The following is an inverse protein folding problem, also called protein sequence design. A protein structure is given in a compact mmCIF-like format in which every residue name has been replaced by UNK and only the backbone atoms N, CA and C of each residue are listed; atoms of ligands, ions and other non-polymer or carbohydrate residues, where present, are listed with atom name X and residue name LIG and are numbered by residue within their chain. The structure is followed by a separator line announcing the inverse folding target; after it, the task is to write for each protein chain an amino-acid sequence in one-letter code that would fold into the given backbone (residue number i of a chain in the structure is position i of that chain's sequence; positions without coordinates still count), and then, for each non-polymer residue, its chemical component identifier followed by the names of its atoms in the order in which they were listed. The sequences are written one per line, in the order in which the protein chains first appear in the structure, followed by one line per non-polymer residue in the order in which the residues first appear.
data_IF_555225765855
#
_entry.id   IF_555225765855
#
_cell.length_a   1.000
_cell.length_b   1.000
_cell.length_c   1.000
_cell.angle_alpha   90.00
_cell.angle_beta   90.00
_cell.angle_gamma   90.00
#
_symmetry.space_group_name_H-M   'P 1'
#
loop_
_entity.id
_entity.type
_entity.pdbx_description
1 polymer ?
#
# COMPACT_ATOMS: atom_id res chain seq x y z
N UNK A 1 89.28 1.22 -35.14
CA UNK A 1 88.20 2.16 -35.98
C UNK A 1 87.12 2.07 -35.34
N UNK A 2 86.18 3.14 -34.76
CA UNK A 2 85.53 3.12 -34.30
C UNK A 2 83.52 2.67 -34.68
N UNK A 3 83.10 1.82 -34.37
CA UNK A 3 81.86 1.83 -34.39
C UNK A 3 81.01 2.75 -34.10
N UNK A 4 79.94 2.97 -34.61
CA UNK A 4 78.72 3.90 -33.98
C UNK A 4 77.68 2.96 -34.43
N UNK A 5 76.80 3.11 -33.09
CA UNK A 5 75.68 2.85 -33.07
C UNK A 5 74.45 3.52 -32.57
N UNK A 6 73.74 3.82 -33.65
CA UNK A 6 72.65 5.12 -33.20
C UNK A 6 71.55 4.34 -32.46
N UNK A 7 71.11 4.46 -31.85
CA UNK A 7 69.41 4.17 -31.12
C UNK A 7 68.57 4.58 -31.83
N UNK A 8 67.33 4.46 -31.82
CA UNK A 8 66.23 5.27 -32.40
C UNK A 8 65.45 6.20 -30.95
N UNK A 9 64.74 7.32 -31.88
CA UNK A 9 64.07 7.87 -31.10
C UNK A 9 62.40 7.73 -32.37
N UNK A 10 61.79 7.44 -32.15
CA UNK A 10 60.34 7.54 -32.28
C UNK A 10 59.35 8.49 -31.99
N UNK A 11 59.08 9.22 -32.41
CA UNK A 11 58.06 10.78 -32.03
C UNK A 11 56.62 9.63 -32.50
N UNK A 12 55.72 9.30 -31.37
CA UNK A 12 54.11 8.90 -32.31
C UNK A 12 53.72 10.54 -31.67
N UNK A 13 52.68 10.80 -33.03
CA UNK A 13 51.76 11.81 -33.00
C UNK A 13 50.35 11.40 -32.30
N UNK A 14 49.74 11.67 -30.97
CA UNK A 14 48.50 11.12 -30.67
C UNK A 14 47.88 12.35 -31.66
N UNK A 15 46.54 11.30 -32.48
CA UNK A 15 45.89 12.39 -32.99
C UNK A 15 44.47 12.04 -31.78
N UNK A 16 43.86 13.63 -31.48
CA UNK A 16 42.75 13.23 -30.93
C UNK A 16 41.33 13.37 -31.14
N UNK A 17 40.84 12.16 -30.77
CA UNK A 17 39.58 11.66 -31.67
C UNK A 17 38.86 12.07 -30.44
N UNK A 18 37.87 13.55 -31.05
CA UNK A 18 36.60 14.00 -30.11
C UNK A 18 35.67 12.94 -30.92
N UNK A 19 35.51 11.88 -29.72
CA UNK A 19 34.22 10.86 -29.39
C UNK A 19 32.97 11.35 -28.77
N UNK A 20 32.30 12.42 -30.12
CA UNK A 20 30.62 12.61 -29.27
C UNK A 20 29.91 11.97 -28.67
N UNK A 21 29.87 11.30 -27.62
CA UNK A 21 28.97 10.15 -26.91
C UNK A 21 27.40 10.84 -27.23
N UNK A 22 26.47 10.44 -28.34
CA UNK A 22 25.49 10.60 -28.43
C UNK A 22 24.66 10.00 -27.32
N UNK A 23 24.40 10.49 -26.16
CA UNK A 23 23.62 9.75 -25.10
C UNK A 23 22.32 9.16 -25.77
N UNK A 24 22.16 8.26 -26.12
CA UNK A 24 20.75 7.35 -26.39
C UNK A 24 20.52 7.45 -25.54
N UNK A 25 19.30 8.09 -24.53
CA UNK A 25 18.28 8.04 -23.87
C UNK A 25 17.55 7.26 -23.93
N UNK A 26 17.74 6.13 -24.24
CA UNK A 26 16.62 5.15 -23.57
C UNK A 26 15.76 5.24 -22.84
N UNK A 27 14.56 6.10 -23.27
CA UNK A 27 13.35 6.15 -22.95
C UNK A 27 12.67 5.12 -21.99
N UNK A 28 12.98 4.73 -20.37
CA UNK A 28 12.44 3.63 -20.04
C UNK A 28 10.59 4.07 -19.91
N UNK A 29 9.91 3.10 -20.65
CA UNK A 29 8.75 3.13 -20.65
C UNK A 29 8.26 3.52 -18.97
N UNK A 30 7.80 4.64 -18.62
CA UNK A 30 7.26 4.66 -17.40
C UNK A 30 6.29 3.40 -17.60
N UNK A 31 5.73 2.48 -16.44
CA UNK A 31 4.63 1.40 -16.12
C UNK A 31 4.02 2.78 -15.98
N UNK A 32 3.26 3.36 -16.63
CA UNK A 32 1.64 4.00 -16.30
C UNK A 32 0.64 2.94 -15.66
N UNK A 33 0.30 3.36 -14.60
CA UNK A 33 -0.89 2.69 -13.64
C UNK A 33 -1.72 2.31 -14.56
N UNK A 34 -2.28 0.83 -14.87
CA UNK A 34 -3.20 0.47 -15.50
C UNK A 34 -4.58 1.32 -15.50
N UNK A 35 -5.06 2.09 -16.67
CA UNK A 35 -5.93 2.62 -16.66
C UNK A 35 -7.32 1.40 -16.59
N UNK A 36 -7.87 1.73 -15.74
CA UNK A 36 -9.39 1.76 -15.49
C UNK A 36 -10.28 2.07 -16.48
N UNK A 37 -10.75 0.51 -17.19
CA UNK A 37 -11.69 0.87 -18.86
C UNK A 37 -12.96 1.24 -17.89
N UNK A 38 -13.29 0.78 -17.08
CA UNK A 38 -14.86 0.74 -16.84
C UNK A 38 -15.14 2.22 -16.91
N UNK A 39 -14.82 3.06 -16.14
CA UNK A 39 -15.03 4.43 -15.90
C UNK A 39 -15.10 5.16 -17.20
N UNK A 40 -16.38 5.76 -17.13
CA UNK A 40 -16.87 6.79 -18.69
C UNK A 40 -17.50 5.34 -19.22
N UNK A 41 -17.39 4.49 -18.90
CA UNK A 41 -18.06 3.80 -20.21
C UNK A 41 -19.77 3.76 -20.01
N UNK A 42 -20.62 2.46 -20.50
CA UNK A 42 -21.67 2.33 -20.20
C UNK A 42 -21.94 1.09 -19.03
N UNK A 43 -23.07 0.99 -18.36
CA UNK A 43 -23.46 0.10 -17.74
C UNK A 43 -24.86 -0.18 -17.97
N UNK A 44 -25.41 -1.48 -17.60
CA UNK A 44 -26.46 -2.44 -17.71
C UNK A 44 -26.49 -3.97 -17.04
N UNK A 45 -27.75 -4.16 -17.11
CA UNK A 45 -27.67 -5.36 -16.04
C UNK A 45 -29.48 -6.00 -16.40
N UNK A 46 -29.73 -7.38 -15.36
CA UNK A 46 -30.94 -8.28 -14.90
C UNK A 46 -30.76 -7.97 -13.71
N UNK A 47 -31.78 -7.43 -13.64
CA UNK A 47 -32.70 -6.82 -11.95
C UNK A 47 -32.01 -5.94 -11.14
N UNK A 48 -32.68 -4.54 -10.93
CA UNK A 48 -32.39 -3.80 -10.31
C UNK A 48 -33.20 -3.34 -9.09
N UNK A 49 -32.60 -3.32 -7.70
CA UNK A 49 -33.78 -2.79 -6.52
C UNK A 49 -33.44 -1.46 -6.65
N UNK A 50 -34.78 -1.07 -6.13
CA UNK A 50 -35.36 0.50 -5.96
C UNK A 50 -34.33 1.36 -5.21
N UNK A 51 -33.93 2.88 -5.55
CA UNK A 51 -32.63 3.44 -4.89
C UNK A 51 -31.63 3.12 -5.93
N UNK A 52 -31.09 2.22 -6.62
CA UNK A 52 -29.91 2.13 -6.99
C UNK A 52 -29.48 1.91 -8.31
N UNK A 53 -28.76 2.05 -8.98
CA UNK A 53 -28.42 2.38 -10.42
C UNK A 53 -26.94 1.48 -11.38
N UNK A 54 -27.79 1.06 -12.05
CA UNK A 54 -26.10 0.05 -12.90
C UNK A 54 -25.23 0.91 -13.16
N UNK A 55 -25.21 2.32 -13.13
CA UNK A 55 -23.98 3.11 -13.71
C UNK A 55 -23.44 3.59 -12.13
N UNK A 56 -23.55 2.80 -10.77
CA UNK A 56 -23.32 3.41 -9.75
C UNK A 56 -21.56 2.06 -9.85
N UNK A 57 -21.75 0.88 -10.82
CA UNK A 57 -20.32 -0.15 -10.78
C UNK A 57 -19.26 0.72 -11.49
N UNK A 58 -19.71 1.74 -12.23
CA UNK A 58 -18.75 2.62 -13.35
C UNK A 58 -18.31 3.73 -12.53
N UNK A 59 -18.60 4.33 -11.73
CA UNK A 59 -18.80 6.08 -11.49
C UNK A 59 -17.68 6.24 -10.60
N UNK A 60 -16.36 5.25 -10.03
CA UNK A 60 -15.73 5.20 -9.03
C UNK A 60 -16.30 5.94 -7.86
N UNK A 61 -16.87 6.49 -7.43
CA UNK A 61 -17.88 6.07 -6.37
C UNK A 61 -18.40 4.71 -5.36
N UNK A 62 -17.31 4.40 -4.59
CA UNK A 62 -17.70 2.82 -3.59
C UNK A 62 -18.31 3.02 -2.73
N UNK A 63 -19.45 4.62 -2.57
CA UNK A 63 -20.56 4.76 -2.02
C UNK A 63 -21.46 4.29 -2.63
N UNK A 64 -21.81 4.54 -3.56
CA UNK A 64 -22.78 3.97 -4.30
C UNK A 64 -22.62 2.66 -4.67
N UNK A 65 -24.00 1.81 -5.23
CA UNK A 65 -24.01 0.60 -5.66
C UNK A 65 -24.87 0.52 -6.39
N UNK A 66 -24.61 -0.70 -7.05
CA UNK A 66 -25.73 -1.11 -8.19
C UNK A 66 -26.39 -2.70 -6.81
N UNK A 67 -28.05 -2.71 -6.64
CA UNK A 67 -28.08 -4.36 -6.03
C UNK A 67 -29.29 -4.44 -6.89
N UNK A 68 -29.36 -5.93 -6.96
CA UNK A 68 -30.38 -6.80 -7.51
C UNK A 68 -31.53 -6.69 -6.80
N UNK A 69 -32.96 -7.42 -6.93
CA UNK A 69 -33.88 -7.42 -6.29
C UNK A 69 -33.98 -8.36 -5.68
N UNK A 70 -33.22 -9.07 -5.53
CA UNK A 70 -33.26 -10.76 -5.12
C UNK A 70 -31.44 -11.03 -4.68
N UNK A 71 -31.19 -12.29 -4.49
CA UNK A 71 -29.90 -12.88 -4.16
C UNK A 71 -29.11 -12.97 -5.52
N UNK A 72 -29.97 -13.08 -6.62
CA UNK A 72 -29.25 -13.00 -7.98
C UNK A 72 -29.21 -11.97 -8.85
N UNK A 73 -28.32 -11.69 -10.00
CA UNK A 73 -28.84 -10.71 -10.71
C UNK A 73 -27.56 -10.77 -11.53
N UNK A 74 -27.44 -9.81 -12.48
CA UNK A 74 -26.10 -9.39 -13.60
C UNK A 74 -26.43 -7.95 -13.42
N UNK A 75 -24.90 -7.54 -13.63
CA UNK A 75 -24.41 -6.09 -13.91
C UNK A 75 -23.66 -6.40 -14.88
N UNK A 76 -23.28 -5.29 -16.08
CA UNK A 76 -22.15 -5.28 -16.99
C UNK A 76 -21.57 -4.44 -17.35
N UNK A 77 -20.28 -3.91 -17.76
CA UNK A 77 -19.76 -2.68 -18.62
C UNK A 77 -19.70 -2.99 -19.70
N UNK A 78 -20.00 -1.97 -20.43
CA UNK A 78 -20.26 -2.10 -22.13
C UNK A 78 -19.73 -0.94 -22.48
N UNK A 79 -18.94 -0.97 -23.63
CA UNK A 79 -17.47 0.08 -24.38
C UNK A 79 -18.72 0.47 -26.16
N UNK A 80 -18.53 1.18 -26.31
CA UNK A 80 -18.74 1.86 -27.74
C UNK A 80 -18.09 1.23 -28.87
N UNK A 81 -17.02 0.15 -28.81
CA UNK A 81 -16.40 -0.63 -29.23
C UNK A 81 -15.17 -1.77 -29.16
N UNK A 82 -15.23 -2.47 -29.47
CA UNK A 82 -14.38 -3.73 -28.93
C UNK A 82 -13.26 -3.07 -28.27
N UNK A 83 -13.32 -3.80 -26.47
CA UNK A 83 -12.25 -3.09 -25.99
C UNK A 83 -11.83 -4.41 -25.52
N UNK A 84 -10.17 -4.58 -25.03
CA UNK A 84 -9.01 -5.38 -24.44
C UNK A 84 -9.33 -5.79 -23.10
N UNK A 85 -9.20 -6.93 -22.75
CA UNK A 85 -9.72 -6.78 -20.84
C UNK A 85 -9.14 -7.60 -20.60
N UNK A 86 -8.48 -7.92 -19.78
CA UNK A 86 -7.41 -9.51 -19.07
C UNK A 86 -7.96 -9.72 -17.20
N UNK A 87 -8.24 -8.61 -17.13
CA UNK A 87 -8.54 -8.47 -15.67
C UNK A 87 -9.78 -7.67 -15.14
N UNK A 88 -10.65 -8.03 -13.85
CA UNK A 88 -11.93 -7.55 -13.42
C UNK A 88 -11.38 -7.47 -11.85
N UNK A 89 -12.09 -6.01 -11.33
CA UNK A 89 -12.41 -6.19 -9.80
C UNK A 89 -13.31 -5.56 -9.32
N UNK A 90 -14.03 -6.61 -8.36
CA UNK A 90 -15.41 -6.78 -8.22
C UNK A 90 -15.16 -5.91 -6.64
N UNK A 91 -15.75 -4.99 -6.37
CA UNK A 91 -16.14 -4.50 -5.04
C UNK A 91 -17.32 -4.31 -4.57
N UNK A 92 -17.27 -5.34 -3.08
CA UNK A 92 -18.77 -5.51 -2.93
C UNK A 92 -19.22 -4.13 -2.04
N UNK A 93 -20.13 -3.39 -1.63
CA UNK A 93 -20.52 -2.45 -0.56
C UNK A 93 -21.11 -2.97 0.61
N UNK A 94 -20.74 -2.86 1.57
CA UNK A 94 -21.26 -3.24 2.86
C UNK A 94 -23.89 -3.22 3.03
N UNK A 95 -23.48 -3.98 3.31
CA UNK A 95 -25.05 -4.09 3.77
C UNK A 95 -25.75 -4.85 3.06
N UNK A 96 -24.91 -6.00 1.88
CA UNK A 96 -25.82 -6.48 1.18
C UNK A 96 -25.71 -8.06 1.57
N UNK A 97 -25.79 -9.02 1.02
CA UNK A 97 -26.21 -10.26 0.70
C UNK A 97 -24.75 -10.81 0.06
N UNK A 98 -23.95 -11.72 1.01
CA UNK A 98 -22.83 -12.68 0.67
C UNK A 98 -23.01 -13.40 -0.57
N UNK A 99 -22.27 -12.95 -1.64
CA UNK A 99 -21.72 -13.84 -2.78
C UNK A 99 -21.42 -14.90 -2.72
N UNK A 100 -22.06 -16.33 -3.06
CA UNK A 100 -21.14 -17.43 -2.99
C UNK A 100 -21.35 -18.49 -4.33
N UNK A 101 -21.61 -17.17 -5.11
CA UNK A 101 -21.68 -18.14 -6.72
C UNK A 101 -21.51 -16.92 -7.75
N UNK A 102 -20.92 -16.93 -8.71
CA UNK A 102 -20.43 -15.98 -9.82
C UNK A 102 -19.80 -16.42 -10.83
N UNK A 103 -20.26 -15.70 -12.20
CA UNK A 103 -19.69 -15.79 -13.48
C UNK A 103 -19.35 -14.78 -13.74
N UNK A 104 -18.07 -14.38 -14.68
CA UNK A 104 -17.83 -13.14 -15.40
C UNK A 104 -17.42 -13.77 -17.04
N UNK A 105 -18.74 -13.12 -17.69
CA UNK A 105 -18.72 -13.64 -19.40
C UNK A 105 -18.72 -12.62 -20.03
N UNK A 106 -18.63 -13.05 -21.47
CA UNK A 106 -18.43 -12.46 -22.36
C UNK A 106 -19.75 -12.25 -22.85
N UNK A 107 -20.83 -10.98 -23.02
CA UNK A 107 -22.05 -11.12 -23.10
C UNK A 107 -22.75 -11.27 -24.13
N UNK A 108 -21.56 -10.84 -25.24
CA UNK A 108 -22.61 -11.19 -26.50
C UNK A 108 -22.05 -12.55 -27.46
N UNK A 109 -21.22 -13.20 -26.29
CA UNK A 109 -20.87 -14.44 -26.92
C UNK A 109 -21.54 -15.74 -25.72
N UNK A 110 -21.66 -15.56 -24.51
CA UNK A 110 -21.99 -16.64 -23.28
C UNK A 110 -21.01 -17.18 -23.11
N UNK A 111 -19.61 -16.71 -23.92
CA UNK A 111 -18.31 -17.38 -23.21
C UNK A 111 -18.40 -16.93 -21.54
N UNK A 112 -17.81 -18.13 -20.82
CA UNK A 112 -17.45 -18.05 -19.14
C UNK A 112 -15.84 -17.59 -19.30
N UNK A 113 -15.14 -16.39 -18.91
CA UNK A 113 -13.96 -15.79 -18.90
C UNK A 113 -13.21 -16.08 -17.38
N UNK A 114 -13.94 -16.16 -16.08
CA UNK A 114 -13.74 -17.02 -15.49
C UNK A 114 -15.02 -17.33 -14.23
N UNK A 115 -15.36 -18.10 -12.88
CA UNK A 115 -16.22 -18.42 -12.11
C UNK A 115 -15.52 -18.03 -10.85
N UNK A 116 -16.51 -18.09 -9.86
CA UNK A 116 -15.82 -18.37 -8.60
C UNK A 116 -17.34 -19.23 -7.53
N UNK A 117 -16.43 -19.22 -6.36
CA UNK A 117 -17.86 -19.81 -5.38
C UNK A 117 -17.37 -19.22 -3.97
N UNK A 118 -16.75 -18.14 -4.00
CA UNK A 118 -16.36 -17.22 -2.47
C UNK A 118 -17.04 -15.72 -3.23
N UNK A 119 -17.09 -14.68 -2.05
CA UNK A 119 -16.78 -13.65 -2.51
C UNK A 119 -15.76 -13.14 -3.79
N UNK A 120 -16.70 -12.31 -4.35
CA UNK A 120 -15.59 -11.72 -5.46
C UNK A 120 -14.41 -10.85 -5.27
N UNK A 121 -13.72 -10.34 -5.75
CA UNK A 121 -12.47 -9.73 -5.60
C UNK A 121 -11.79 -9.20 -6.94
N UNK A 122 -10.55 -9.33 -6.58
CA UNK A 122 -9.49 -9.58 -8.41
C UNK A 122 -9.76 -10.64 -8.98
N UNK A 123 -10.26 -10.35 -10.36
CA UNK A 123 -10.25 -11.69 -10.68
C UNK A 123 -9.63 -11.55 -12.46
N UNK A 124 -8.78 -12.60 -12.28
CA UNK A 124 -8.12 -12.53 -13.56
C UNK A 124 -8.52 -13.67 -14.86
N UNK A 125 -7.78 -13.14 -15.94
CA UNK A 125 -8.70 -14.03 -16.94
C UNK A 125 -8.10 -13.77 -18.42
N UNK A 126 -8.08 -15.08 -19.63
CA UNK A 126 -7.15 -14.89 -20.39
C UNK A 126 -7.56 -13.51 -21.52
N UNK A 127 -6.52 -12.75 -22.08
CA UNK A 127 -6.81 -11.31 -22.91
C UNK A 127 -7.77 -11.53 -23.52
N UNK A 128 -9.01 -10.98 -23.70
CA UNK A 128 -10.02 -10.97 -24.37
C UNK A 128 -10.80 -9.89 -24.61
N UNK A 129 -10.57 -9.12 -26.30
CA UNK A 129 -11.83 -8.24 -26.77
C UNK A 129 -13.15 -8.70 -27.01
N UNK A 130 -13.71 -7.60 -26.33
CA UNK A 130 -15.17 -7.60 -26.39
C UNK A 130 -15.84 -6.20 -26.34
N UNK A 131 -17.20 -6.00 -26.12
CA UNK A 131 -18.18 -4.68 -26.65
C UNK A 131 -18.63 -4.92 -24.98
N UNK A 132 -19.04 -6.28 -23.96
CA UNK A 132 -19.70 -5.98 -23.19
C UNK A 132 -19.12 -7.40 -22.22
N UNK A 133 -18.99 -7.12 -20.66
CA UNK A 133 -18.21 -7.96 -20.40
C UNK A 133 -19.36 -8.01 -18.78
N UNK A 134 -20.18 -9.05 -18.35
CA UNK A 134 -21.26 -9.09 -17.35
C UNK A 134 -20.75 -10.48 -16.01
N UNK A 135 -20.67 -9.80 -14.77
CA UNK A 135 -20.71 -10.23 -13.60
C UNK A 135 -22.00 -11.04 -13.48
N UNK A 136 -22.61 -11.91 -13.69
CA UNK A 136 -23.17 -12.91 -13.48
C UNK A 136 -23.10 -13.15 -11.64
N UNK A 137 -24.47 -13.35 -10.85
CA UNK A 137 -24.35 -13.77 -9.67
C UNK A 137 -25.31 -14.80 -9.32
N UNK A 138 -24.85 -16.25 -9.41
CA UNK A 138 -25.16 -17.13 -9.32
C UNK A 138 -26.05 -17.20 -8.39
N UNK A 139 -25.50 -17.10 -7.36
CA UNK A 139 -25.78 -17.63 -6.06
C UNK A 139 -25.03 -16.54 -4.53
N UNK A 140 -26.50 -16.01 -3.58
CA UNK A 140 -25.96 -14.72 -2.69
C UNK A 140 -27.08 -15.09 -1.10
N UNK A 141 -26.37 -14.65 -0.32
CA UNK A 141 -27.48 -15.24 1.08
C UNK A 141 -28.38 -14.30 1.04
N UNK A 142 -28.72 -13.06 0.38
CA UNK A 142 -29.40 -11.79 -0.21
C UNK A 142 -29.14 -10.84 -1.06
N UNK A 143 -29.67 -10.10 -1.40
CA UNK A 143 -29.66 -9.27 -2.55
C UNK A 143 -27.76 -8.56 -1.77
N UNK A 144 -27.23 -8.53 -2.88
CA UNK A 144 -25.57 -8.03 -2.59
C UNK A 144 -25.65 -6.98 -3.22
N UNK A 145 -24.58 -6.41 -2.89
CA UNK A 145 -24.27 -5.01 -3.12
C UNK A 145 -23.13 -4.58 -3.95
N UNK A 146 -22.95 -4.12 -5.44
CA UNK A 146 -21.48 -3.98 -5.96
C UNK A 146 -22.09 -2.70 -6.40
N UNK A 147 -20.44 -1.97 -5.41
CA UNK A 147 -20.28 -0.64 -5.81
C UNK A 147 -19.22 -0.58 -7.01
N UNK A 148 -18.26 -1.69 -7.31
CA UNK A 148 -17.46 -1.01 -8.63
C UNK A 148 -17.71 -2.36 -9.44
N UNK A 149 -17.49 -2.36 -10.57
CA UNK A 149 -16.76 -3.39 -11.67
C UNK A 149 -15.91 -2.63 -12.70
N UNK A 150 -14.45 -2.67 -12.05
CA UNK A 150 -13.54 -1.82 -12.58
C UNK A 150 -13.01 -3.42 -13.89
N UNK A 151 -12.09 -2.50 -14.48
CA UNK A 151 -11.47 -3.90 -15.66
C UNK A 151 -10.45 -2.87 -16.30
N UNK A 152 -9.90 -3.97 -16.45
CA UNK A 152 -8.07 -3.57 -16.87
C UNK A 152 -7.33 -4.52 -18.24
N UNK A 153 -6.87 -3.63 -19.02
CA UNK A 153 -5.70 -4.79 -19.69
C UNK A 153 -4.50 -4.68 -19.32
N UNK A 154 -3.85 -5.92 -19.79
CA UNK A 154 -2.64 -6.06 -19.13
C UNK A 154 -2.59 -6.61 -17.66
N UNK A 155 -3.28 -7.15 -16.90
CA UNK A 155 -3.00 -7.51 -15.43
C UNK A 155 -2.89 -6.77 -14.17
N UNK A 156 -3.00 -5.34 -14.50
CA UNK A 156 -2.79 -4.07 -14.13
C UNK A 156 -4.03 -3.89 -12.84
N UNK A 157 -3.38 -3.76 -11.76
CA UNK A 157 -4.32 -3.91 -10.89
C UNK A 157 -3.75 -2.60 -10.29
N UNK A 158 -4.86 -1.20 -10.23
CA UNK A 158 -5.46 -0.11 -9.69
C UNK A 158 -4.19 1.16 -9.40
N UNK A 159 -4.86 2.47 -10.14
CA UNK A 159 -4.28 3.79 -9.24
C UNK A 159 -5.79 4.44 -8.38
N UNK A 160 -5.48 4.85 -7.17
CA UNK A 160 -5.94 5.39 -6.58
C UNK A 160 -6.92 6.84 -6.20
N UNK A 161 -7.90 7.23 -5.65
CA UNK A 161 -8.57 8.31 -4.65
C UNK A 161 -9.69 9.31 -5.11
N UNK A 162 -10.77 9.53 -4.94
CA UNK A 162 -12.15 10.47 -4.24
C UNK A 162 -11.18 11.46 -3.64
N UNK A 163 -12.19 12.40 -3.05
CA UNK A 163 -13.33 12.58 -2.08
C UNK A 163 -14.90 13.05 -2.02
N UNK A 164 -15.97 12.88 -1.78
CA UNK A 164 -16.70 12.48 -0.58
C UNK A 164 -17.94 14.03 -0.52
N UNK A 165 -19.47 13.52 -0.16
CA UNK A 165 -19.75 13.83 0.66
C UNK A 165 -21.42 13.53 0.74
N UNK A 166 -22.19 12.81 1.67
CA UNK A 166 -22.61 13.03 3.17
C UNK A 166 -23.48 11.51 3.78
N UNK A 167 -23.68 12.34 5.03
CA UNK A 167 -23.99 10.72 6.08
C UNK A 167 -25.06 10.34 6.38
N UNK A 168 -24.51 8.94 7.29
CA UNK A 168 -25.07 9.35 8.66
C UNK A 168 -24.39 7.88 9.88
N UNK A 169 -23.33 8.23 10.47
CA UNK A 169 -23.16 7.53 11.57
C UNK A 169 -22.66 5.51 11.91
N UNK A 170 -21.47 5.80 11.26
CA UNK A 170 -20.31 5.21 12.08
C UNK A 170 -18.99 6.09 11.65
N UNK A 171 -18.18 5.92 12.63
CA UNK A 171 -17.10 7.23 12.42
C UNK A 171 -16.18 6.64 11.32
N UNK A 172 -16.79 7.47 10.05
CA UNK A 172 -15.57 7.76 9.18
C UNK A 172 -15.33 8.88 9.89
N UNK A 173 -13.88 9.21 10.31
CA UNK A 173 -13.82 10.48 10.39
C UNK A 173 -11.97 10.20 9.53
N UNK A 174 -11.18 10.93 9.75
CA UNK A 174 -9.71 11.36 9.92
C UNK A 174 -9.71 10.63 11.30
N UNK A 175 -8.23 9.88 11.45
CA UNK A 175 -8.63 9.82 12.89
C UNK A 175 -8.42 10.78 13.77
N UNK A 176 -9.58 10.97 15.52
CA UNK A 176 -9.30 12.00 15.66
C UNK A 176 -8.34 12.18 16.17
N UNK A 177 -7.57 12.90 16.56
CA UNK A 177 -6.33 13.47 17.31
C UNK A 177 -6.29 12.40 18.34
N UNK A 178 -5.04 11.59 18.74
CA UNK A 178 -4.28 10.57 19.14
C UNK A 178 -4.43 11.12 20.83
N UNK A 179 -5.10 10.41 21.55
CA UNK A 179 -5.04 11.00 22.77
C UNK A 179 -4.48 10.03 23.78
N UNK A 180 -4.01 9.10 23.19
CA UNK A 180 -2.80 8.01 23.98
C UNK A 180 -3.48 7.13 24.63
N UNK A 181 -4.60 6.98 24.18
CA UNK A 181 -5.37 5.69 24.86
C UNK A 181 -5.64 4.70 23.79
N UNK A 182 -5.63 3.73 25.29
CA UNK A 182 -5.48 2.26 24.30
C UNK A 182 -6.87 1.64 24.30
N UNK A 183 -7.60 0.83 22.76
CA UNK A 183 -8.53 0.27 23.07
C UNK A 183 -8.42 -0.64 23.89
N UNK A 184 -9.71 -1.18 24.50
CA UNK A 184 -9.91 -2.71 24.73
C UNK A 184 -10.32 -3.73 24.24
N UNK A 185 -9.52 -5.25 23.98
CA UNK A 185 -10.15 -6.36 23.31
C UNK A 185 -11.19 -6.57 23.23
N UNK A 186 -11.79 -6.77 22.17
CA UNK A 186 -13.13 -7.99 22.17
C UNK A 186 -12.92 -9.27 22.30
N UNK A 187 -11.86 -9.86 22.39
CA UNK A 187 -11.63 -11.24 22.83
C UNK A 187 -10.16 -11.81 22.22
N UNK A 188 -9.49 -13.07 22.82
CA UNK A 188 -8.54 -13.69 21.74
C UNK A 188 -8.37 -14.61 21.09
N UNK A 189 -7.47 -14.44 20.06
CA UNK A 189 -7.59 -15.11 18.87
C UNK A 189 -6.03 -15.67 19.27
N UNK A 190 -6.10 -17.01 19.49
CA UNK A 190 -4.18 -17.67 18.69
C UNK A 190 -3.99 -18.49 17.52
N UNK A 191 -3.27 -17.82 17.06
CA UNK A 191 -2.85 -18.09 15.15
C UNK A 191 -1.80 -18.92 15.35
N UNK A 192 -1.47 -19.95 15.42
CA UNK A 192 -0.41 -20.86 14.70
C UNK A 192 0.53 -21.20 13.55
N UNK A 193 0.20 -19.51 12.68
CA UNK A 193 1.79 -19.19 12.14
C UNK A 193 0.48 -18.01 11.24
N UNK A 194 1.23 -17.59 10.01
CA UNK A 194 1.04 -16.42 9.40
C UNK A 194 -0.41 -16.54 8.94
N UNK A 195 -1.01 -14.52 9.21
CA UNK A 195 -2.61 -14.87 8.24
C UNK A 195 -1.70 -14.51 6.69
N UNK A 196 -2.42 -14.99 5.94
CA UNK A 196 -2.28 -14.30 4.82
C UNK A 196 -3.79 -13.22 4.22
N UNK A 197 -3.57 -12.06 3.82
CA UNK A 197 -4.69 -11.23 4.00
C UNK A 197 -4.35 -10.78 2.10
N UNK A 198 -5.60 -11.22 1.10
CA UNK A 198 -5.98 -10.37 0.02
C UNK A 198 -6.81 -9.67 0.05
N UNK A 199 -8.03 -9.03 0.76
CA UNK A 199 -8.65 -8.54 0.97
C UNK A 199 -8.76 -7.49 1.85
N UNK A 200 -10.11 -7.15 2.52
CA UNK A 200 -9.95 -6.70 3.93
C UNK A 200 -10.02 -8.02 5.18
N UNK A 201 -9.21 -7.89 6.26
CA UNK A 201 -9.54 -9.05 7.27
C UNK A 201 -9.97 -7.79 8.34
N UNK A 202 -11.33 -7.81 8.92
CA UNK A 202 -11.82 -7.27 9.93
C UNK A 202 -11.34 -7.83 11.42
N UNK A 203 -10.58 -7.79 12.30
CA UNK A 203 -10.38 -8.73 13.39
C UNK A 203 -11.20 -8.26 14.79
N UNK A 204 -12.20 -7.27 14.47
CA UNK A 204 -13.18 -6.89 15.38
C UNK A 204 -13.41 -6.71 16.78
N UNK A 205 -11.45 -5.71 16.51
CA UNK A 205 -10.99 -5.12 18.10
C UNK A 205 -10.59 -6.34 18.52
N UNK A 206 -10.48 -7.64 18.17
CA UNK A 206 -9.28 -8.67 19.04
C UNK A 206 -8.11 -8.91 19.33
N UNK A 207 -7.96 -9.76 19.89
CA UNK A 207 -5.80 -9.63 20.41
C UNK A 207 -5.75 -10.61 19.47
N UNK A 208 -4.85 -10.48 18.58
CA UNK A 208 -3.84 -11.97 17.65
C UNK A 208 -2.95 -11.45 18.59
N UNK A 209 -2.71 -13.34 18.71
CA UNK A 209 -0.83 -13.10 19.49
C UNK A 209 -0.67 -15.72 18.67
N UNK A 210 -0.06 -15.84 18.89
CA UNK A 210 1.56 -15.92 19.76
C UNK A 210 2.53 -16.37 18.57
N UNK A 211 2.81 -15.78 17.65
CA UNK A 211 4.00 -15.90 16.45
C UNK A 211 5.37 -15.36 16.96
N UNK A 212 6.10 -16.43 17.18
CA UNK A 212 7.92 -15.88 17.51
C UNK A 212 8.21 -16.30 19.18
N UNK A 213 9.16 -15.63 19.43
CA UNK A 213 9.94 -16.08 21.06
C UNK A 213 9.61 -14.37 21.47
N UNK A 214 9.82 -13.54 20.71
CA UNK A 214 9.55 -12.22 21.30
C UNK A 214 10.93 -11.52 21.15
N UNK A 215 11.84 -12.15 20.69
CA UNK A 215 12.96 -11.61 20.61
C UNK A 215 13.61 -10.79 18.83
N UNK A 216 14.57 -10.16 19.12
CA UNK A 216 14.79 -9.37 17.63
C UNK A 216 15.47 -9.97 16.36
N UNK A 217 15.70 -11.35 16.14
CA UNK A 217 16.01 -12.62 15.22
C UNK A 217 15.04 -11.77 14.04
N UNK A 218 16.44 -11.47 12.77
CA UNK A 218 15.74 -10.93 11.45
C UNK A 218 14.85 -11.67 10.83
N UNK A 219 14.54 -13.03 11.34
CA UNK A 219 13.91 -14.44 10.49
C UNK A 219 12.85 -14.77 11.17
N UNK A 220 12.11 -13.77 12.09
CA UNK A 220 10.59 -14.37 12.56
C UNK A 220 9.57 -14.10 11.51
N UNK A 221 8.52 -14.72 11.55
CA UNK A 221 7.56 -14.69 10.72
C UNK A 221 6.75 -13.94 11.01
N UNK A 222 6.16 -13.04 10.21
CA UNK A 222 4.84 -11.93 10.05
C UNK A 222 3.81 -12.77 10.68
N UNK A 223 3.02 -12.06 11.56
CA UNK A 223 1.28 -12.34 12.14
C UNK A 223 0.34 -12.21 10.80
N UNK A 224 0.80 -11.42 10.02
CA UNK A 224 -0.09 -11.11 9.06
C UNK A 224 0.68 -10.77 7.69
N UNK A 225 0.21 -11.11 6.95
CA UNK A 225 1.04 -10.99 5.33
C UNK A 225 -0.38 -10.39 4.90
N UNK A 226 -0.23 -9.29 4.22
CA UNK A 226 -1.35 -8.29 3.36
C UNK A 226 -0.49 -8.48 2.15
N UNK A 227 -1.18 -8.98 1.60
CA UNK A 227 -1.45 -8.53 -0.18
C UNK A 227 -1.34 -7.61 -0.63
N UNK A 228 -1.22 -7.18 -2.34
CA UNK A 228 -0.88 -5.85 -2.55
C UNK A 228 -2.52 -5.34 -3.05
N UNK A 229 -2.59 -4.29 -2.36
CA UNK A 229 -4.42 -4.00 -2.09
C UNK A 229 -4.73 -3.89 -0.92
N UNK A 230 -4.41 -4.76 -0.41
CA UNK A 230 -5.43 -5.58 0.88
C UNK A 230 -5.33 -4.68 2.48
N UNK A 231 -6.46 -5.27 3.30
CA UNK A 231 -6.55 -4.02 4.41
C UNK A 231 -6.50 -5.15 5.95
N UNK A 232 -5.90 -4.47 6.29
CA UNK A 232 -6.00 -5.05 7.86
C UNK A 232 -6.39 -3.64 9.07
N UNK A 233 -7.83 -4.22 9.47
CA UNK A 233 -8.71 -3.44 10.29
C UNK A 233 -8.69 -4.17 11.77
N UNK A 234 -8.83 -3.16 12.59
CA UNK A 234 -9.79 -3.35 14.01
C UNK A 234 -9.03 -4.94 14.62
N UNK A 235 -7.64 -4.27 14.80
CA UNK A 235 -7.24 -5.77 15.12
C UNK A 235 -5.97 -5.19 16.40
N UNK A 236 -5.67 -5.80 17.51
CA UNK A 236 -4.70 -5.84 18.25
C UNK A 236 -3.99 -6.52 17.92
N UNK A 237 -2.64 -6.78 17.99
CA UNK A 237 -1.46 -7.52 18.33
C UNK A 237 -0.74 -7.33 19.15
N UNK A 238 -1.19 -8.49 20.28
CA UNK A 238 -0.55 -9.26 21.16
C UNK A 238 0.74 -9.46 21.30
N UNK A 239 1.93 -10.19 22.15
CA UNK A 239 2.78 -10.78 22.52
C UNK A 239 3.02 -12.51 22.55
N UNK A 240 4.06 -12.56 22.15
CA UNK A 240 4.73 -12.19 21.11
C UNK A 240 4.22 -12.15 19.79
N UNK A 241 4.47 -11.27 19.03
CA UNK A 241 3.83 -10.38 18.10
C UNK A 241 5.25 -10.78 16.20
N UNK A 242 6.17 -11.48 16.54
CA UNK A 242 7.05 -11.94 15.56
C UNK A 242 7.54 -10.75 14.70
N UNK A 243 7.41 -10.44 13.70
CA UNK A 243 8.10 -9.77 12.76
C UNK A 243 6.38 -8.67 12.21
N UNK A 244 5.47 -8.51 13.21
CA UNK A 244 4.32 -8.50 13.02
C UNK A 244 3.87 -8.34 11.67
N UNK A 245 3.35 -7.18 10.82
CA UNK A 245 2.48 -7.16 9.84
C UNK A 245 3.20 -6.90 8.42
N UNK A 246 3.15 -7.43 7.55
CA UNK A 246 3.79 -7.53 6.44
C UNK A 246 3.26 -7.17 5.15
N UNK A 247 3.15 -5.91 4.41
CA UNK A 247 2.89 -5.44 4.02
C UNK A 247 3.25 -6.03 2.03
N UNK A 248 3.15 -6.74 1.71
CA UNK A 248 3.78 -7.36 0.37
C UNK A 248 3.57 -6.45 -1.43
N UNK A 249 2.56 -5.50 -1.06
CA UNK A 249 2.27 -4.42 -2.00
C UNK A 249 1.69 -3.28 -0.81
N UNK A 250 1.51 -1.98 -2.03
CA UNK A 250 -0.03 -1.57 -0.84
C UNK A 250 -0.54 -1.66 -0.33
N UNK A 251 -1.00 -1.53 0.61
CA UNK A 251 -1.93 -2.00 1.69
C UNK A 251 -2.47 -0.82 2.66
N UNK A 252 -3.75 -1.15 3.52
CA UNK A 252 -3.72 0.05 4.42
C UNK A 252 -3.89 -0.98 5.88
N UNK A 253 -3.11 -0.76 6.81
CA UNK A 253 -3.48 -0.70 8.00
C UNK A 253 -4.36 -0.01 8.90
N UNK A 254 -5.00 -0.23 9.18
CA UNK A 254 -6.65 0.76 9.72
C UNK A 254 -7.13 0.15 11.17
N UNK A 255 -6.82 1.62 12.25
CA UNK A 255 -7.49 1.23 13.75
C UNK A 255 -6.45 -0.46 14.37
N UNK A 256 -4.84 -0.66 14.03
CA UNK A 256 -4.48 -1.58 13.76
C UNK A 256 -3.38 -1.38 15.26
N UNK A 257 -3.52 -2.27 16.41
CA UNK A 257 -2.54 -1.53 17.44
C UNK A 257 -1.88 -2.77 18.17
N UNK A 258 -0.85 -2.80 18.78
CA UNK A 258 0.18 -3.08 19.10
C UNK A 258 0.79 -3.33 20.30
N UNK A 259 0.34 -4.09 21.39
CA UNK A 259 0.92 -4.56 22.10
C UNK A 259 2.03 -4.17 23.05
N UNK A 260 3.12 -4.86 22.25
CA UNK A 260 4.70 -5.07 22.27
C UNK A 260 4.76 -5.30 20.66
N UNK A 261 5.82 -4.27 19.98
CA UNK A 261 6.38 -4.26 19.30
C UNK A 261 7.53 -5.54 19.13
N UNK A 262 7.98 -6.28 18.47
CA UNK A 262 8.65 -7.27 18.42
C UNK A 262 10.15 -7.13 17.92
N UNK A 263 10.45 -7.62 16.24
CA UNK A 263 11.23 -7.00 15.49
C UNK A 263 10.92 -5.29 15.35
N UNK A 264 9.51 -5.44 14.14
CA UNK A 264 8.90 -4.61 13.23
C UNK A 264 7.53 -4.35 13.75
N UNK A 265 6.48 -2.84 14.33
CA UNK A 265 5.05 -3.24 14.01
C UNK A 265 5.00 -3.79 12.40
N UNK A 266 5.17 -2.91 11.81
CA UNK A 266 4.84 -3.45 10.22
C UNK A 266 6.12 -3.34 9.47
N UNK A 267 6.42 -3.89 8.30
CA UNK A 267 7.01 -4.04 7.41
C UNK A 267 6.42 -3.41 5.81
N UNK A 268 6.66 -2.41 5.22
CA UNK A 268 6.29 -2.31 4.12
C UNK A 268 7.52 -2.42 2.68
N UNK A 269 7.11 -3.65 1.94
CA UNK A 269 7.58 -4.41 1.01
C UNK A 269 7.07 -3.85 -0.52
N UNK A 270 6.48 -2.94 -1.06
CA UNK A 270 5.99 -2.48 -2.04
C UNK A 270 6.96 -2.00 -3.28
N UNK A 271 7.21 -2.39 -4.28
CA UNK A 271 8.16 -2.48 -5.59
C UNK A 271 7.21 -1.59 -6.35
N UNK A 272 6.13 -1.51 -6.46
CA UNK A 272 5.64 -0.74 -7.63
C UNK A 272 4.82 0.44 -7.71
N UNK A 273 5.88 0.99 -6.55
CA UNK A 273 5.51 2.22 -6.10
C UNK A 273 3.98 2.55 -5.29
N UNK A 274 2.86 3.73 -5.51
CA UNK A 274 1.76 3.73 -4.98
C UNK A 274 1.57 4.23 -3.15
N UNK A 275 0.81 4.01 -2.66
CA UNK A 275 1.31 4.45 -1.38
C UNK A 275 0.49 3.69 -0.36
N UNK A 276 0.86 2.74 0.79
CA UNK A 276 0.84 2.47 1.64
C UNK A 276 -0.14 3.28 3.03
N UNK A 277 -1.26 2.65 3.76
CA UNK A 277 -1.34 3.20 4.51
C UNK A 277 -1.68 2.97 5.93
N UNK A 278 -1.65 3.91 7.17
CA UNK A 278 -1.45 3.51 8.45
C UNK A 278 -2.45 5.06 8.78
N UNK A 279 -3.78 4.44 9.39
CA UNK A 279 -4.73 5.03 9.65
C UNK A 279 -5.28 4.68 10.82
N UNK A 280 -4.59 5.41 11.84
CA UNK A 280 -5.49 5.84 13.15
C UNK A 280 -4.93 4.30 13.64
N UNK A 281 -4.73 3.74 15.22
CA UNK A 281 -3.88 2.99 15.75
C UNK A 281 -3.05 3.18 17.02
N UNK A 282 -2.12 2.57 17.22
CA UNK A 282 -0.75 2.71 17.93
C UNK A 282 -0.15 1.71 18.03
N UNK A 283 0.94 1.90 18.46
CA UNK A 283 2.14 0.88 18.99
C UNK A 283 2.80 1.05 20.10
N UNK A 284 3.46 0.37 20.85
CA UNK A 284 4.48 0.62 22.46
C UNK A 284 5.14 -0.06 22.44
N UNK A 285 6.20 -0.14 23.13
CA UNK A 285 7.30 -1.28 23.70
C UNK A 285 8.01 -1.63 22.71
N UNK A 286 8.42 -0.82 22.05
CA UNK A 286 9.48 -1.20 20.42
C UNK A 286 11.18 -0.92 20.79
N UNK A 287 12.11 -1.54 20.24
CA UNK A 287 13.47 -1.43 20.79
C UNK A 287 14.31 -0.61 19.75
N UNK A 288 13.64 -0.14 18.33
CA UNK A 288 14.35 -0.32 17.37
C UNK A 288 13.13 0.89 16.37
N UNK A 289 12.86 -0.02 15.46
CA UNK A 289 12.34 1.14 14.33
C UNK A 289 10.22 0.08 14.72
N UNK A 290 9.21 0.98 14.93
CA UNK A 290 8.33 0.42 14.26
C UNK A 290 7.45 0.43 13.11
N UNK A 291 7.85 1.32 12.22
CA UNK A 291 7.90 1.40 10.21
C UNK A 291 8.83 1.26 9.92
N UNK A 292 8.95 -0.44 8.91
CA UNK A 292 10.11 -0.46 8.02
C UNK A 292 9.52 -0.39 6.48
N UNK A 293 10.40 0.72 6.19
CA UNK A 293 10.30 0.64 5.02
C UNK A 293 11.13 0.30 3.73
N UNK A 294 11.28 -1.08 3.54
CA UNK A 294 11.78 -1.82 2.31
C UNK A 294 11.73 -1.90 1.15
N UNK A 295 10.56 -1.74 0.58
CA UNK A 295 10.15 -1.08 -0.84
C UNK A 295 10.28 0.09 -1.64
N UNK A 296 9.58 0.45 -2.41
CA UNK A 296 9.52 2.17 -2.79
C UNK A 296 8.79 2.46 -2.36
N UNK A 297 7.77 3.82 -3.20
CA UNK A 297 6.85 4.33 -3.25
C UNK A 297 6.88 5.57 -1.86
N UNK A 298 5.08 5.34 -1.56
CA UNK A 298 5.18 5.80 0.10
C UNK A 298 4.31 5.24 1.17
N UNK A 299 4.36 6.15 2.27
CA UNK A 299 3.85 4.85 3.29
C UNK A 299 3.06 6.51 4.36
N UNK A 300 1.71 6.36 4.13
CA UNK A 300 1.29 7.91 4.54
C UNK A 300 0.23 7.17 6.16
N UNK A 301 1.30 7.85 7.39
CA UNK A 301 0.85 7.60 8.40
C UNK A 301 -0.16 8.71 9.24
N UNK A 302 -1.02 8.32 9.62
CA UNK A 302 -2.45 9.60 9.69
C UNK A 302 -2.86 9.21 11.04
N UNK A 303 -3.31 9.81 12.50
CA UNK A 303 -3.70 9.44 13.49
C UNK A 303 -3.47 8.51 14.39
N UNK A 304 -2.05 7.97 14.09
CA UNK A 304 -0.92 7.05 15.06
C UNK A 304 -0.97 7.76 16.45
N UNK A 305 -1.00 6.42 17.51
CA UNK A 305 -0.03 6.84 18.89
C UNK A 305 1.50 5.92 19.05
N UNK A 306 2.15 6.21 19.05
CA UNK A 306 3.29 5.54 19.14
C UNK A 306 3.52 5.93 20.68
N UNK A 307 4.09 4.75 21.42
CA UNK A 307 5.07 5.28 22.85
C UNK A 307 6.13 4.00 23.71
N UNK A 308 7.27 4.41 23.61
CA UNK A 308 8.31 3.85 23.42
C UNK A 308 8.95 3.00 22.47
N UNK A 309 9.61 3.55 21.93
CA UNK A 309 10.38 2.84 20.69
C UNK A 309 11.52 3.71 19.60
N UNK A 310 12.60 3.49 19.14
CA UNK A 310 13.47 3.99 18.63
C UNK A 310 12.98 5.25 17.72
N UNK A 311 12.44 4.80 16.63
CA UNK A 311 12.08 5.36 15.60
C UNK A 311 10.44 5.41 15.10
N UNK A 312 9.45 5.90 14.84
CA UNK A 312 8.48 5.82 13.98
C UNK A 312 8.29 5.35 12.59
N UNK A 313 9.22 5.82 12.05
CA UNK A 313 9.84 5.06 10.21
C UNK A 313 10.85 5.18 9.59
N UNK A 314 11.32 4.39 9.70
CA UNK A 314 13.01 4.13 8.50
C UNK A 314 12.65 3.46 7.13
N UNK A 315 13.04 4.14 6.28
CA UNK A 315 13.44 4.10 5.27
C UNK A 315 15.00 2.95 5.36
N UNK A 316 15.05 1.61 4.60
CA UNK A 316 15.65 1.21 4.59
C UNK A 316 17.24 1.40 3.62
N UNK A 317 18.16 1.21 5.03
CA UNK A 317 19.58 2.21 4.70
C UNK A 317 20.59 1.20 4.12
N UNK A 318 20.51 -0.01 4.23
CA UNK A 318 21.69 -1.00 3.51
C UNK A 318 20.77 -1.68 3.04
N UNK A 319 19.82 -1.98 2.55
CA UNK A 319 18.58 -3.20 1.70
C UNK A 319 19.75 -3.94 0.49
N UNK A 320 19.19 -4.86 0.06
CA UNK A 320 19.78 -5.47 -1.30
C UNK A 320 19.69 -4.84 -2.35
N UNK A 321 18.51 -4.33 -1.93
CA UNK A 321 17.90 -3.25 -3.24
C UNK A 321 18.03 -2.33 -2.94
N UNK A 322 18.78 -0.71 -3.51
CA UNK A 322 18.04 0.30 -2.96
C UNK A 322 17.13 1.28 -3.34
N UNK A 323 16.13 2.21 -3.02
CA UNK A 323 14.81 2.93 -3.53
C UNK A 323 14.61 3.99 -3.25
N UNK A 324 14.23 5.07 -4.27
CA UNK A 324 13.77 6.20 -3.21
C UNK A 324 12.19 5.91 -2.59
N UNK A 325 12.41 6.36 -1.76
CA UNK A 325 11.04 6.12 -0.60
C UNK A 325 10.80 7.50 0.02
N UNK A 326 9.28 7.59 0.36
CA UNK A 326 8.19 8.40 0.86
C UNK A 326 7.84 8.49 1.83
N UNK A 327 7.80 9.22 3.03
CA UNK A 327 6.82 9.14 3.93
C UNK A 327 5.92 10.28 4.14
N UNK A 328 4.89 10.23 4.50
CA UNK A 328 3.59 11.76 4.72
C UNK A 328 3.51 11.09 6.41
N UNK A 329 3.95 11.72 7.19
CA UNK A 329 3.19 11.92 8.67
C UNK A 329 2.33 12.69 9.25
N UNK A 330 1.04 12.02 9.95
CA UNK A 330 0.40 13.46 9.41
C UNK A 330 -1.02 13.08 11.00
N UNK A 331 -0.71 14.41 11.57
CA UNK A 331 -1.70 14.19 13.00
C UNK A 331 -1.41 12.72 14.07
N UNK A 332 0.15 12.91 14.53
CA UNK A 332 0.33 11.75 14.95
C UNK A 332 1.09 12.39 16.62
N UNK A 333 0.43 11.34 17.39
CA UNK A 333 0.97 11.41 18.74
C UNK A 333 2.39 10.75 18.97
N UNK A 334 3.47 11.47 19.71
CA UNK A 334 4.44 10.20 19.86
C UNK A 334 4.73 10.74 21.13
N UNK A 335 5.27 9.82 22.08
CA UNK A 335 5.67 9.85 23.32
C UNK A 335 6.80 8.79 23.61
N UNK A 336 7.74 9.43 24.43
CA UNK A 336 9.15 8.41 24.47
C UNK A 336 10.06 7.92 23.17
N UNK A 337 10.23 8.65 22.23
CA UNK A 337 10.69 7.81 21.06
C UNK A 337 12.37 8.99 20.73
N UNK A 338 13.59 8.44 20.07
CA UNK A 338 14.36 8.73 19.78
C UNK A 338 14.10 9.49 18.26
N UNK A 339 13.40 9.16 17.41
CA UNK A 339 12.94 9.97 16.17
C UNK A 339 11.69 9.55 15.26
N UNK A 340 11.42 10.78 14.52
CA UNK A 340 10.55 10.38 14.19
C UNK A 340 10.17 9.51 12.82
N UNK A 341 11.17 10.66 11.83
CA UNK A 341 11.61 9.59 10.50
C UNK A 341 12.94 9.61 10.32
N UNK A 342 13.29 8.49 9.56
CA UNK A 342 14.60 8.31 9.22
C UNK A 342 14.72 8.12 7.71
N UNK A 343 15.51 9.44 7.00
CA UNK A 343 15.13 8.74 5.38
C UNK A 343 16.71 9.25 4.87
N UNK A 344 16.68 8.07 3.86
CA UNK A 344 18.42 8.34 3.18
C UNK A 344 17.98 9.39 2.13
N UNK A 345 18.59 10.67 2.32
CA UNK A 345 18.41 11.78 1.44
C UNK A 345 19.67 11.63 0.13
N UNK A 346 20.67 10.90 0.26
CA UNK A 346 21.49 10.73 -1.04
C UNK A 346 20.29 9.86 -2.41
N UNK A 347 19.71 9.01 -1.76
CA UNK A 347 18.37 8.18 -2.67
C UNK A 347 17.20 9.35 -2.83
N UNK A 348 17.16 10.59 -2.28
CA UNK A 348 16.05 11.56 -2.51
C UNK A 348 14.98 10.87 -1.95
N UNK A 349 15.07 10.51 -0.57
CA UNK A 349 14.00 9.89 -0.26
C UNK A 349 13.19 11.24 0.90
N UNK A 350 11.65 11.44 0.83
CA UNK A 350 11.54 12.75 1.18
C UNK A 350 10.08 11.85 2.46
N UNK A 351 10.62 12.86 3.64
CA UNK A 351 9.57 13.06 4.74
C UNK A 351 9.05 14.42 5.01
N UNK A 352 7.54 14.20 4.57
CA UNK A 352 6.15 15.88 4.58
C UNK A 352 5.70 15.25 6.08
N UNK A 353 6.03 15.84 6.81
CA UNK A 353 5.53 15.85 8.15
C UNK A 353 4.69 17.20 8.97
N UNK A 354 3.09 17.15 8.97
CA UNK A 354 2.52 18.09 9.56
C UNK A 354 1.49 17.35 10.79
N UNK A 355 1.10 18.25 11.57
CA UNK A 355 0.38 18.44 12.99
C UNK A 355 0.99 16.81 13.91
N UNK A 356 2.34 16.90 14.04
CA UNK A 356 2.78 15.91 15.28
C UNK A 356 2.80 16.45 16.47
N UNK A 357 2.57 16.04 17.62
CA UNK A 357 2.79 16.13 18.83
C UNK A 357 3.72 15.25 19.59
N UNK A 358 4.71 15.70 19.87
CA UNK A 358 5.97 15.07 20.68
C UNK A 358 5.93 15.64 22.31
N UNK A 359 6.15 13.96 23.19
CA UNK A 359 6.10 14.12 24.46
C UNK A 359 7.04 14.04 24.82
N UNK A 360 7.95 15.29 25.19
CA UNK A 360 9.46 15.40 25.28
C UNK A 360 10.29 16.10 24.29
N UNK A 361 11.06 15.26 24.19
CA UNK A 361 12.26 15.54 23.06
C UNK A 361 12.59 14.39 21.93
N UNK A 362 12.36 14.90 20.56
CA UNK A 362 12.32 13.83 19.37
C UNK A 362 13.47 14.28 18.48
N UNK A 363 14.31 13.90 17.72
CA UNK A 363 15.15 14.04 16.03
C UNK A 363 13.22 13.75 15.52
N UNK A 364 13.08 15.25 14.52
CA UNK A 364 12.10 14.94 13.81
C UNK A 364 12.20 14.59 12.24
N UNK A 365 13.02 14.68 11.68
CA UNK A 365 13.33 14.42 10.58
C UNK A 365 14.65 14.28 10.14
N UNK A 366 15.31 13.36 10.72
CA UNK A 366 16.58 12.48 10.73
C UNK A 366 17.22 12.12 9.18
N UNK A 367 18.38 13.08 9.02
CA UNK A 367 18.83 12.29 7.32
C UNK A 367 19.97 11.76 7.49
N UNK A 368 20.00 10.40 6.79
CA UNK A 368 20.95 9.65 6.33
C UNK A 368 21.49 9.18 5.04
N UNK A 369 22.72 8.91 5.05
CA UNK A 369 23.46 8.29 3.53
C UNK A 369 23.29 6.84 3.43
N UNK A 370 22.56 6.62 3.15
CA UNK A 370 22.00 5.00 2.46
C UNK A 370 23.11 4.59 1.62
N UNK A 371 23.58 3.59 1.62
CA UNK A 371 24.59 2.74 1.24
C UNK A 371 23.94 0.92 0.78
N UNK A 372 25.06 0.86 -0.24
CA UNK A 372 24.40 -0.97 -0.81
C UNK A 372 24.66 -1.59 0.60
N UNK A 373 24.17 -2.77 0.72
CA UNK A 373 23.94 -4.06 1.59
C UNK A 373 25.69 -4.16 1.56
N UNK A 374 25.76 -4.30 3.27
CA UNK A 374 27.23 -4.90 3.92
C UNK A 374 28.09 -3.45 4.24
N UNK A 375 27.13 -2.64 4.42
CA UNK A 375 28.10 -0.98 5.19
C UNK A 375 26.74 -0.65 5.62
N UNK A 376 27.09 0.12 6.78
CA UNK A 376 25.98 0.91 7.68
C UNK A 376 25.79 2.34 7.01
N UNK A 377 24.50 2.64 6.84
CA UNK A 377 23.99 3.91 6.75
C UNK A 377 24.77 5.22 7.77
N UNK A 378 25.28 6.58 7.41
CA UNK A 378 25.55 7.06 8.25
C UNK A 378 24.97 8.25 8.44
N UNK A 379 24.65 8.70 9.48
CA UNK A 379 23.44 9.99 10.19
C UNK A 379 24.43 10.78 9.68
N UNK A 380 23.31 12.09 8.97
CA UNK A 380 23.76 12.76 8.41
C UNK A 380 23.36 14.67 8.88
N UNK A 381 22.82 14.45 10.41
CA UNK A 381 21.94 15.32 10.82
C UNK A 381 20.40 15.45 10.38
N UNK A 382 19.52 15.94 11.40
CA UNK A 382 18.27 16.48 11.45
C UNK A 382 18.18 17.61 10.14
N UNK A 383 17.12 17.34 9.41
CA UNK A 383 16.59 18.36 8.34
C UNK A 383 15.04 19.00 9.20
N UNK A 384 15.05 20.59 8.22
CA UNK A 384 13.72 21.43 8.38
C UNK A 384 13.54 22.41 7.32
N UNK A 385 12.43 21.90 6.67
CA UNK A 385 11.93 22.73 5.24
C UNK A 385 12.67 22.73 4.47
N UNK A 386 13.36 21.20 3.92
CA UNK A 386 14.34 21.30 2.86
C UNK A 386 14.02 20.28 1.87
N UNK A 387 14.56 19.68 0.94
CA UNK A 387 13.83 19.26 -0.25
C UNK A 387 13.43 17.56 0.16
N UNK A 388 14.20 17.33 1.38
CA UNK A 388 14.13 15.79 1.67
C UNK A 388 13.23 15.89 2.62
N UNK A 389 13.35 16.73 3.91
CA UNK A 389 12.48 16.86 5.15
C UNK A 389 11.86 18.35 5.03
N UNK A 390 10.57 17.83 4.30
CA UNK A 390 9.25 18.94 4.23
C UNK A 390 8.33 18.78 5.79
N UNK A 391 9.02 19.33 6.38
CA UNK A 391 8.53 20.06 7.66
C UNK A 391 8.65 21.31 8.63
N UNK A 392 7.66 22.09 8.87
CA UNK A 392 8.20 23.61 9.34
C UNK A 392 8.25 23.28 11.32
N UNK A 393 8.80 24.11 11.93
CA UNK A 393 8.62 23.88 12.75
C UNK A 393 7.31 24.38 13.53
N UNK A 394 6.85 24.95 13.24
CA UNK A 394 5.02 25.09 13.59
C UNK A 394 4.49 23.57 12.99
N UNK A 395 4.50 22.56 12.26
CA UNK A 395 4.07 21.51 12.45
C UNK A 395 4.33 20.62 13.18
N UNK A 396 5.27 20.96 14.40
CA UNK A 396 5.50 20.00 15.74
C UNK A 396 4.82 20.91 17.08
N UNK A 397 4.25 20.19 17.68
CA UNK A 397 4.66 20.52 19.14
C UNK A 397 5.24 19.96 19.90
N UNK A 398 6.36 20.34 20.68
CA UNK A 398 6.40 19.47 21.96
C UNK A 398 5.29 19.72 23.12
N UNK A 399 5.07 18.73 24.13
CA UNK A 399 4.93 19.04 25.40
C UNK A 399 5.54 18.64 26.17
#
# INVERSE_FOLDING_TARGET
MRGKVATRWLAGGAAAVAGAVAALALQIPHASAATNLSLGAGADGSSKASGTSYGNVIDGNTSTFWSPSGSTGTISVKWGGATTVSSAVIVQASGGGSISGWQLTNHDTGAVLASGSSAPGTVNFSSTSLKKISFVITSASGAPRIAEFETYANGGSTPTTSPTSGPTSGPTSNPGTPTGAWPSSAGSVSISGTVNVSGTFDGGMKTYCCIGDGGQGESQDPMFKIANGGTLQNVILGSPAGDGVHCEGTCTLRNVWWNDIGEDAATFKQTNGGTSYVIGGGARSGSDKTFQHNGNGTVNISGFYLKGSGKLYRGCGNCSTSYTRHVRIDNVLVDDIDMLAGINSNWNDTATITRVVVIGSATICGKYKGVPKGSEPSYLGEGWNDANCKVNRSDVTFR
#
